data_IF_461455032747
#
_entry.id   IF_461455032747
#
_cell.length_a   1.000
_cell.length_b   1.000
_cell.length_c   1.000
_cell.angle_alpha   90.00
_cell.angle_beta   90.00
_cell.angle_gamma   90.00
#
_symmetry.space_group_name_H-M   'P 1'
#
loop_
_entity.id
_entity.type
_entity.pdbx_description
1 polymer ?
#
# COMPACT_ATOMS: atom_id res chain seq x y z
N UNK A 1 10.18 -24.85 -10.92
CA UNK A 1 9.24 -24.73 -12.03
C UNK A 1 7.86 -24.62 -11.17
N UNK A 2 7.42 -23.34 -11.86
CA UNK A 2 6.09 -23.12 -10.98
C UNK A 2 5.30 -23.43 -12.88
N UNK A 3 4.45 -24.16 -12.71
CA UNK A 3 3.58 -25.11 -13.32
C UNK A 3 2.56 -23.49 -14.27
N UNK A 4 3.04 -23.54 -14.98
CA UNK A 4 2.33 -22.58 -15.84
C UNK A 4 1.06 -23.04 -16.63
N UNK A 5 0.08 -23.46 -15.58
CA UNK A 5 -1.08 -23.78 -16.27
C UNK A 5 -2.26 -22.89 -16.17
N UNK A 6 -2.68 -21.99 -17.02
CA UNK A 6 -3.44 -21.03 -16.75
C UNK A 6 -2.95 -19.76 -16.87
N UNK A 7 -2.66 -18.65 -17.97
CA UNK A 7 -2.55 -17.43 -17.90
C UNK A 7 -3.92 -16.77 -16.65
N UNK A 8 -3.04 -16.06 -15.44
CA UNK A 8 -3.56 -16.06 -14.85
C UNK A 8 -4.31 -14.58 -15.47
N UNK A 9 -6.02 -14.48 -14.55
CA UNK A 9 -6.76 -12.94 -15.12
C UNK A 9 -5.92 -12.03 -13.97
N UNK A 10 -5.93 -10.60 -15.24
CA UNK A 10 -5.31 -9.71 -14.54
C UNK A 10 -6.05 -8.49 -13.75
N UNK A 11 -6.08 -8.24 -12.71
CA UNK A 11 -6.42 -7.22 -11.88
C UNK A 11 -5.38 -5.69 -10.87
N UNK A 12 -6.02 -4.77 -11.64
CA UNK A 12 -5.24 -3.60 -10.50
C UNK A 12 -5.78 -3.25 -9.63
N UNK A 13 -5.30 -2.50 -8.24
CA UNK A 13 -5.09 -2.44 -6.75
C UNK A 13 -4.19 -1.20 -6.67
N UNK A 14 -5.03 0.39 -6.89
CA UNK A 14 -4.51 1.30 -6.52
C UNK A 14 -4.97 1.84 -4.97
N UNK A 15 -3.82 2.16 -4.43
CA UNK A 15 -3.55 2.10 -2.66
C UNK A 15 -3.59 3.39 -2.79
N UNK A 16 -4.52 4.81 -2.64
CA UNK A 16 -4.51 5.93 -2.51
C UNK A 16 -5.32 7.04 -0.96
N UNK A 17 -4.85 7.74 -0.62
CA UNK A 17 -5.24 8.83 0.30
C UNK A 17 -6.67 9.22 -0.16
N UNK A 18 -7.78 9.49 0.40
CA UNK A 18 -8.96 10.18 0.09
C UNK A 18 -8.43 11.68 0.72
N UNK A 19 -8.36 12.75 0.07
CA UNK A 19 -8.71 14.33 -0.06
C UNK A 19 -9.65 15.03 0.24
N UNK A 20 -10.93 14.11 0.05
CA UNK A 20 -12.37 14.98 0.03
C UNK A 20 -12.82 15.39 1.10
N UNK A 21 -12.95 16.72 1.42
CA UNK A 21 -13.61 17.54 2.55
C UNK A 21 -15.28 17.37 2.09
N UNK A 22 -15.70 16.86 2.68
CA UNK A 22 -17.39 17.00 2.74
C UNK A 22 -17.34 18.44 2.67
N UNK A 23 -17.78 18.87 1.16
CA UNK A 23 -18.94 19.98 0.46
C UNK A 23 -19.06 18.90 -0.37
N UNK A 24 -20.49 18.85 -0.51
CA UNK A 24 -21.01 18.27 -1.81
C UNK A 24 -21.03 18.90 -3.04
N UNK A 25 -20.58 18.84 -3.79
CA UNK A 25 -20.35 19.21 -5.25
C UNK A 25 -19.23 18.22 -6.38
N UNK A 26 -20.35 17.86 -7.78
CA UNK A 26 -20.18 17.04 -8.49
C UNK A 26 -19.33 18.17 -9.17
N UNK A 27 -17.78 17.44 -9.38
CA UNK A 27 -17.17 17.76 -10.81
C UNK A 27 -15.30 17.13 -10.24
N UNK A 28 -14.69 16.36 -10.82
CA UNK A 28 -13.36 16.10 -10.94
C UNK A 28 -12.31 17.36 -11.14
N UNK A 29 -12.54 18.67 -11.26
CA UNK A 29 -12.17 19.40 -10.94
C UNK A 29 -11.53 20.26 -9.41
N UNK A 30 -12.54 19.14 -8.10
CA UNK A 30 -12.10 20.00 -7.02
C UNK A 30 -11.26 19.15 -6.50
N UNK A 31 -10.71 17.75 -6.84
CA UNK A 31 -9.60 17.44 -5.86
C UNK A 31 -8.20 17.67 -6.04
N UNK A 32 -8.51 18.35 -7.24
CA UNK A 32 -6.66 19.33 -7.70
C UNK A 32 -6.76 20.64 -6.87
N UNK A 33 -8.26 21.04 -6.50
CA UNK A 33 -8.05 22.67 -5.60
C UNK A 33 -7.87 22.42 -4.05
N UNK A 34 -8.12 21.39 -3.84
CA UNK A 34 -8.09 20.52 -2.67
C UNK A 34 -6.51 20.04 -1.89
N UNK A 35 -6.11 19.49 -2.28
CA UNK A 35 -4.85 18.96 -2.73
C UNK A 35 -3.76 20.31 -2.58
N UNK A 36 -3.91 22.00 -3.84
CA UNK A 36 -3.18 22.67 -3.79
C UNK A 36 -3.75 23.68 -2.45
N UNK A 37 -4.91 23.32 -2.24
CA UNK A 37 -5.01 24.24 -0.50
C UNK A 37 -4.43 23.56 0.98
N UNK A 38 -3.68 22.36 0.43
CA UNK A 38 -3.08 21.52 1.92
C UNK A 38 -1.56 22.04 1.75
N UNK A 39 -1.22 21.96 0.36
CA UNK A 39 -0.16 22.07 -0.15
C UNK A 39 0.55 23.48 0.03
N UNK A 40 -0.56 24.81 0.14
CA UNK A 40 -0.12 26.12 -0.01
C UNK A 40 -0.22 26.45 2.04
N UNK A 41 -1.22 25.74 2.60
CA UNK A 41 -1.46 25.60 4.12
C UNK A 41 0.03 25.34 4.55
N UNK A 42 0.33 24.11 4.14
CA UNK A 42 1.79 23.74 4.66
C UNK A 42 2.97 24.58 4.21
N UNK A 43 2.81 24.98 2.94
CA UNK A 43 3.84 25.70 2.79
C UNK A 43 3.90 27.11 3.18
N UNK A 44 2.85 27.10 3.38
CA UNK A 44 2.78 29.25 4.69
C UNK A 44 3.11 28.92 5.99
N UNK A 45 2.75 27.71 6.42
CA UNK A 45 2.55 27.44 8.38
C UNK A 45 4.26 26.92 8.50
N UNK A 46 4.85 26.20 7.32
CA UNK A 46 6.24 25.71 7.45
C UNK A 46 5.88 24.31 8.63
N UNK A 47 4.69 23.85 8.54
CA UNK A 47 4.50 22.34 9.38
C UNK A 47 4.02 21.65 8.21
N UNK A 48 3.77 20.33 8.67
CA UNK A 48 3.76 19.20 7.81
C UNK A 48 2.01 19.35 7.40
N UNK A 49 2.11 18.81 6.08
CA UNK A 49 0.74 18.68 5.55
C UNK A 49 -0.31 18.10 6.33
N UNK A 50 -1.41 18.27 6.41
CA UNK A 50 -2.38 17.93 7.36
C UNK A 50 -2.84 16.71 7.09
N UNK A 51 -2.79 14.98 7.53
CA UNK A 51 -3.40 13.78 7.41
C UNK A 51 -4.84 13.57 6.54
N UNK A 52 -4.50 12.95 6.01
CA UNK A 52 -5.48 12.09 4.91
C UNK A 52 -7.22 12.09 5.85
N UNK A 53 -8.06 12.34 5.28
CA UNK A 53 -9.32 11.84 6.32
C UNK A 53 -9.96 10.49 5.91
N UNK A 54 -9.26 9.75 5.02
CA UNK A 54 -9.15 8.04 5.06
C UNK A 54 -8.26 7.76 3.54
N UNK A 55 -7.78 5.94 3.88
CA UNK A 55 -6.89 5.58 2.75
C UNK A 55 -8.44 4.95 1.88
N UNK A 56 -7.89 4.77 0.52
CA UNK A 56 -9.08 3.90 -0.42
C UNK A 56 -8.20 2.91 -0.77
N UNK A 57 -9.31 1.84 -1.83
CA UNK A 57 -9.00 1.11 -3.00
C UNK A 57 -9.27 1.14 -3.88
N UNK A 58 -8.61 1.47 -5.21
CA UNK A 58 -8.90 2.17 -6.17
C UNK A 58 -9.95 3.07 -5.96
N UNK A 59 -9.79 4.23 -5.52
CA UNK A 59 -10.94 5.02 -5.11
C UNK A 59 -11.84 5.26 -4.32
N UNK A 60 -12.00 3.84 -3.64
CA UNK A 60 -13.00 3.64 -2.92
C UNK A 60 -12.58 3.53 -1.43
N UNK A 61 -13.37 4.32 -0.32
CA UNK A 61 -12.37 4.51 0.99
C UNK A 61 -13.21 2.72 1.89
N UNK A 62 -14.28 2.42 1.02
CA UNK A 62 -14.65 1.17 2.07
C UNK A 62 -15.77 1.79 2.63
N UNK A 63 -16.75 0.97 3.52
CA UNK A 63 -17.82 1.37 4.57
C UNK A 63 -17.07 2.44 5.87
N UNK A 64 -17.13 3.41 5.91
CA UNK A 64 -17.10 4.52 6.55
C UNK A 64 -18.14 4.72 7.52
N UNK A 65 -17.90 5.27 8.97
CA UNK A 65 -19.06 5.95 9.72
C UNK A 65 -19.29 7.11 9.22
N UNK A 66 -21.05 7.42 8.80
CA UNK A 66 -21.36 8.33 8.15
C UNK A 66 -21.37 8.38 6.41
N UNK A 67 -20.68 6.95 5.68
CA UNK A 67 -20.69 7.19 4.28
C UNK A 67 -20.93 5.81 3.67
N UNK A 68 -22.07 5.57 3.41
CA UNK A 68 -22.90 4.30 2.56
C UNK A 68 -21.99 3.58 1.66
N UNK A 69 -20.69 3.98 0.98
CA UNK A 69 -20.11 3.23 0.29
C UNK A 69 -19.59 2.17 0.31
N UNK A 70 -20.41 1.39 -0.81
CA UNK A 70 -19.55 -0.22 -0.51
C UNK A 70 -18.77 -0.91 -0.87
N UNK A 71 -17.70 0.46 -0.66
CA UNK A 71 -16.00 -0.44 -1.36
C UNK A 71 -15.83 -1.04 -2.46
N UNK A 72 -14.79 -1.41 -2.67
CA UNK A 72 -14.20 -1.97 -4.21
C UNK A 72 -14.62 -3.44 -3.59
N UNK A 73 -15.11 -4.00 -4.73
CA UNK A 73 -15.68 -5.28 -4.68
C UNK A 73 -14.40 -6.06 -6.03
N UNK A 74 -13.76 -7.38 -5.92
CA UNK A 74 -13.11 -7.93 -6.42
C UNK A 74 -13.42 -9.25 -6.55
N UNK A 75 -14.27 -9.55 -7.95
CA UNK A 75 -14.93 -10.61 -7.82
C UNK A 75 -13.90 -11.75 -8.10
N UNK A 76 -13.63 -13.36 -7.67
CA UNK A 76 -12.57 -14.33 -8.17
C UNK A 76 -13.96 -15.44 -7.96
N UNK A 77 -13.31 -16.57 -8.85
CA UNK A 77 -13.25 -17.97 -9.26
C UNK A 77 -13.03 -18.77 -8.62
N UNK A 78 -13.00 -19.93 -7.99
CA UNK A 78 -12.32 -21.22 -7.49
C UNK A 78 -11.47 -21.86 -8.00
N UNK A 79 -10.44 -21.48 -7.72
CA UNK A 79 -9.21 -22.97 -8.29
C UNK A 79 -9.05 -21.80 -9.42
N UNK A 80 -9.34 -20.61 -9.30
CA UNK A 80 -8.54 -19.73 -10.28
C UNK A 80 -7.50 -18.92 -9.56
N UNK A 81 -6.12 -18.66 -10.62
CA UNK A 81 -4.93 -17.56 -9.94
C UNK A 81 -5.35 -16.51 -10.42
N UNK A 82 -5.04 -15.57 -10.10
CA UNK A 82 -5.15 -13.81 -10.01
C UNK A 82 -3.84 -12.91 -10.28
N UNK A 83 -3.68 -12.22 -11.16
CA UNK A 83 -2.49 -11.27 -10.80
C UNK A 83 -2.73 -10.10 -10.36
N UNK A 84 -2.64 -9.50 -9.35
CA UNK A 84 -2.84 -8.51 -8.29
C UNK A 84 -1.41 -7.63 -8.72
N UNK A 85 -1.84 -6.22 -9.33
CA UNK A 85 -1.54 -5.35 -9.21
C UNK A 85 -0.93 -4.39 -8.10
N UNK A 86 -0.27 -4.22 -7.00
CA UNK A 86 -0.78 -3.41 -6.22
C UNK A 86 0.18 -2.21 -6.17
N UNK A 87 -0.29 -0.64 -6.33
CA UNK A 87 0.57 0.11 -6.18
C UNK A 87 -0.03 1.12 -5.19
N UNK A 88 1.14 1.50 -4.47
CA UNK A 88 0.88 2.49 -3.68
C UNK A 88 1.33 3.87 -4.03
N UNK A 89 0.26 5.00 -4.56
CA UNK A 89 -0.29 5.74 -4.71
C UNK A 89 -0.75 6.66 -3.56
N UNK A 90 0.13 6.03 -2.60
CA UNK A 90 0.08 7.30 -1.52
C UNK A 90 1.10 7.89 -1.37
N UNK A 91 1.03 9.33 -0.64
CA UNK A 91 1.86 10.67 -0.47
C UNK A 91 3.10 10.84 0.41
N UNK A 92 2.59 10.08 1.38
CA UNK A 92 3.30 9.92 2.79
C UNK A 92 3.19 8.80 3.57
N UNK A 93 2.38 7.80 3.35
CA UNK A 93 1.81 6.66 3.94
C UNK A 93 2.57 5.18 3.74
N UNK A 94 3.35 4.26 3.66
CA UNK A 94 3.53 3.27 3.82
C UNK A 94 2.70 2.07 4.54
N UNK A 95 2.46 1.48 3.35
CA UNK A 95 1.03 0.56 3.60
C UNK A 95 1.03 -1.21 3.56
N UNK A 96 0.52 -1.49 4.27
CA UNK A 96 0.25 -3.24 4.74
C UNK A 96 -1.15 -3.47 4.12
N UNK A 97 -0.86 -4.30 3.10
CA UNK A 97 -1.70 -4.50 2.19
C UNK A 97 -2.32 -6.15 2.86
N UNK A 98 -3.33 -6.79 2.80
CA UNK A 98 -3.79 -7.80 3.34
C UNK A 98 -5.00 -8.63 2.68
N UNK A 99 -5.71 -9.63 2.38
CA UNK A 99 -6.32 -10.65 2.43
C UNK A 99 -6.91 -11.46 3.38
N UNK A 100 -7.65 -11.53 3.55
CA UNK A 100 -8.58 -12.28 4.73
C UNK A 100 -8.75 -13.62 3.94
N UNK A 101 -8.03 -14.70 4.62
CA UNK A 101 -7.90 -15.76 4.39
C UNK A 101 -6.88 -16.53 3.38
N UNK A 102 -6.32 -15.63 2.57
CA UNK A 102 -5.13 -15.42 1.53
C UNK A 102 -4.07 -15.46 1.90
N UNK A 103 -3.55 -16.09 0.68
CA UNK A 103 -1.95 -15.68 0.98
C UNK A 103 -1.50 -14.72 -0.44
N UNK A 104 -0.61 -14.19 -0.41
CA UNK A 104 -0.42 -13.98 -2.03
C UNK A 104 1.06 -14.32 -1.89
N UNK A 105 1.53 -14.55 -3.58
CA UNK A 105 3.16 -14.84 -4.17
C UNK A 105 3.37 -13.99 -4.80
N UNK A 106 4.76 -13.29 -4.14
CA UNK A 106 4.62 -12.22 -4.74
C UNK A 106 5.72 -12.77 -5.96
N UNK A 107 5.39 -11.87 -6.92
CA UNK A 107 6.96 -12.64 -8.20
C UNK A 107 7.41 -11.57 -8.67
N UNK A 108 7.27 -9.95 -8.65
CA UNK A 108 7.40 -8.75 -8.91
C UNK A 108 7.51 -7.71 -8.52
N UNK A 109 8.25 -6.99 -7.91
CA UNK A 109 8.76 -5.61 -7.21
C UNK A 109 9.40 -4.58 -8.26
N UNK A 110 8.34 -3.54 -8.40
CA UNK A 110 9.45 -2.25 -8.64
C UNK A 110 9.60 -2.49 -10.38
N UNK A 111 8.77 -2.98 -10.99
CA UNK A 111 9.09 -3.94 -12.36
C UNK A 111 10.40 -4.91 -12.41
N UNK A 112 10.33 -5.47 -11.52
CA UNK A 112 12.04 -6.71 -11.21
C UNK A 112 11.27 -7.98 -10.61
N UNK A 113 10.97 -8.87 -11.37
CA UNK A 113 11.55 -10.20 -10.90
C UNK A 113 12.29 -10.60 -9.74
N UNK A 114 11.07 -11.18 -8.75
CA UNK A 114 12.14 -11.41 -7.60
C UNK A 114 11.55 -13.03 -7.31
N UNK A 115 12.62 -13.88 -7.11
CA UNK A 115 12.42 -15.05 -6.16
C UNK A 115 10.95 -15.25 -5.79
N UNK A 116 10.03 -16.42 -6.20
CA UNK A 116 8.66 -15.89 -5.54
C UNK A 116 8.17 -16.63 -4.34
N UNK A 117 7.82 -15.91 -3.14
CA UNK A 117 7.48 -16.68 -1.74
C UNK A 117 6.37 -16.26 -1.36
N UNK A 118 5.97 -16.82 -0.80
CA UNK A 118 4.26 -16.41 -0.01
C UNK A 118 3.66 -16.13 0.86
N UNK A 119 2.93 -14.63 1.31
CA UNK A 119 3.08 -14.00 2.21
C UNK A 119 1.79 -13.32 2.43
N UNK A 120 1.28 -13.44 4.26
CA UNK A 120 0.08 -12.98 4.48
C UNK A 120 -0.12 -11.63 3.95
N UNK A 121 0.73 -10.56 4.27
CA UNK A 121 0.68 -9.39 4.71
C UNK A 121 2.05 -8.80 3.55
N UNK A 122 1.35 -7.56 2.80
CA UNK A 122 1.95 -7.10 1.74
C UNK A 122 2.96 -5.51 2.55
N UNK A 123 4.05 -5.59 2.41
CA UNK A 123 4.77 -4.03 2.90
C UNK A 123 4.67 -3.30 1.58
N UNK A 124 4.46 -2.40 1.79
CA UNK A 124 4.50 -1.36 0.43
C UNK A 124 4.61 0.40 0.42
N UNK A 125 6.10 0.37 0.02
CA UNK A 125 6.13 2.01 0.38
C UNK A 125 5.25 2.90 -0.39
N UNK A 126 5.23 4.59 0.07
CA UNK A 126 5.09 5.07 -1.78
C UNK A 126 6.11 5.20 -2.66
N UNK A 127 4.87 5.31 -4.48
CA UNK A 127 5.47 4.55 -5.24
C UNK A 127 5.90 3.41 -5.95
N UNK A 128 5.69 2.61 -4.53
CA UNK A 128 6.39 1.13 -5.12
C UNK A 128 5.47 0.42 -5.64
N UNK A 129 6.44 -0.36 -6.28
CA UNK A 129 4.65 -1.38 -7.26
C UNK A 129 4.92 -3.15 -6.92
N UNK A 130 3.96 -3.83 -6.34
CA UNK A 130 4.51 -4.84 -6.18
C UNK A 130 3.17 -6.34 -6.63
N UNK A 131 3.56 -6.89 -7.88
CA UNK A 131 2.65 -8.06 -8.16
C UNK A 131 2.79 -8.97 -7.97
N UNK A 132 1.44 -10.13 -7.27
CA UNK A 132 1.21 -10.90 -6.25
C UNK A 132 0.24 -11.56 -7.26
N UNK A 133 0.41 -12.98 -6.93
CA UNK A 133 -0.21 -14.07 -7.50
C UNK A 133 -1.41 -14.65 -6.28
N UNK A 134 -2.56 -14.29 -6.22
CA UNK A 134 -3.89 -14.23 -5.65
C UNK A 134 -4.60 -15.87 -6.16
N UNK A 135 -4.22 -16.90 -5.37
CA UNK A 135 -5.10 -18.17 -5.86
C UNK A 135 -5.89 -18.32 -5.06
N UNK A 136 -7.43 -18.26 -5.46
CA UNK A 136 -8.63 -18.51 -5.32
C UNK A 136 -9.01 -19.96 -4.40
N UNK A 137 -8.53 -20.12 -3.44
CA UNK A 137 -8.35 -21.33 -2.93
C UNK A 137 -9.91 -22.12 -2.18
N UNK A 138 -10.83 -21.19 -1.48
CA UNK A 138 -12.04 -21.25 -0.95
C UNK A 138 -13.25 -21.63 -2.28
N UNK A 139 -14.08 -22.44 -1.45
CA UNK A 139 -15.37 -22.93 -2.68
C UNK A 139 -16.17 -21.84 -2.59
N UNK A 140 -16.89 -20.97 -1.95
CA UNK A 140 -17.65 -19.95 -1.78
C UNK A 140 -17.18 -18.91 -0.47
N UNK A 141 -17.61 -17.41 -0.70
CA UNK A 141 -17.59 -16.52 0.70
C UNK A 141 -17.40 -15.39 0.12
N UNK A 142 -17.07 -14.36 1.34
CA UNK A 142 -16.56 -13.26 1.39
C UNK A 142 -15.50 -12.84 2.07
N UNK A 143 -14.14 -11.95 2.00
CA UNK A 143 -13.13 -12.11 2.77
C UNK A 143 -12.94 -10.63 2.66
N UNK A 144 -12.57 -9.89 3.25
CA UNK A 144 -11.91 -8.54 3.54
C UNK A 144 -10.74 -8.25 3.02
N UNK A 145 -10.74 -7.20 2.58
CA UNK A 145 -9.19 -6.89 1.73
C UNK A 145 -9.60 -5.72 2.49
N UNK A 146 -8.06 -5.07 3.12
CA UNK A 146 -7.73 -4.41 4.02
C UNK A 146 -6.28 -3.55 3.75
N UNK A 147 -6.48 -2.59 4.39
CA UNK A 147 -4.93 -1.43 4.22
C UNK A 147 -5.37 -1.13 5.25
N UNK A 148 -3.79 -1.12 6.07
CA UNK A 148 -4.02 -0.32 6.99
C UNK A 148 -2.13 0.30 7.24
N UNK A 149 -1.99 1.76 7.78
CA UNK A 149 -0.45 2.39 7.44
C UNK A 149 0.35 1.26 8.59
N UNK A 150 1.70 1.56 8.28
CA UNK A 150 2.90 1.41 8.91
C UNK A 150 3.37 2.47 9.51
N UNK A 151 3.76 2.46 10.78
CA UNK A 151 4.43 3.36 11.01
C UNK A 151 5.96 3.32 12.26
N UNK A 152 7.08 3.63 11.95
CA UNK A 152 7.93 3.13 13.01
C UNK A 152 8.43 4.51 13.65
N UNK A 153 7.86 5.69 13.69
CA UNK A 153 7.95 6.81 14.46
C UNK A 153 6.85 7.53 14.55
N UNK A 154 6.90 8.65 15.69
CA UNK A 154 5.88 9.31 16.25
C UNK A 154 5.61 10.56 15.52
N UNK A 155 4.68 10.27 14.34
CA UNK A 155 3.85 11.63 13.18
C UNK A 155 2.77 11.04 13.58
N UNK A 156 1.95 12.12 13.36
CA UNK A 156 0.58 11.99 12.66
C UNK A 156 -0.03 10.81 11.35
N UNK A 157 -0.69 10.04 11.78
CA UNK A 157 -0.68 9.32 10.28
C UNK A 157 -2.67 8.63 10.41
N UNK A 158 -2.85 9.11 9.09
CA UNK A 158 -4.07 8.10 9.63
C UNK A 158 -4.54 7.21 9.82
N UNK A 159 -5.22 6.35 10.74
CA UNK A 159 -5.48 5.45 11.33
C UNK A 159 -6.28 4.63 10.49
N UNK A 160 -7.24 5.41 9.72
CA UNK A 160 -8.54 5.03 9.03
C UNK A 160 -8.22 4.16 7.31
N UNK A 161 -8.60 2.74 8.71
CA UNK A 161 -8.42 1.13 7.27
C UNK A 161 -9.13 1.92 6.06
N UNK A 162 -8.36 1.39 4.72
CA UNK A 162 -9.28 1.31 3.60
C UNK A 162 -9.68 -0.31 3.46
N UNK A 163 -10.77 -0.35 2.97
CA UNK A 163 -11.30 -1.95 3.26
C UNK A 163 -12.30 -1.94 1.83
N UNK A 164 -11.80 -3.63 1.60
CA UNK A 164 -12.62 -3.80 0.34
C UNK A 164 -13.04 -5.46 0.39
N UNK A 165 -14.02 -5.98 -0.32
CA UNK A 165 -14.70 -7.06 -0.69
C UNK A 165 -13.91 -8.29 -1.73
N UNK A 166 -13.21 -9.07 -1.27
CA UNK A 166 -12.86 -10.34 -1.91
C UNK A 166 -14.29 -11.26 -2.11
N UNK A 167 -14.79 -11.28 -3.31
CA UNK A 167 -15.96 -11.88 -3.16
C UNK A 167 -15.81 -13.48 -4.29
N UNK A 168 -16.51 -14.85 -3.60
CA UNK A 168 -15.86 -15.79 -4.86
C UNK A 168 -17.43 -15.41 -5.41
N UNK A 169 -17.52 -16.07 -6.89
CA UNK A 169 -18.69 -16.45 -7.65
C UNK A 169 -19.60 -17.57 -7.05
N UNK A 170 -20.80 -17.04 -6.97
CA UNK A 170 -21.88 -17.93 -5.99
C UNK A 170 -22.07 -17.89 -4.76
N UNK A 171 -21.26 -17.13 -4.17
CA UNK A 171 -21.57 -16.35 -2.64
C UNK A 171 -22.95 -15.51 -2.49
N UNK A 172 -23.74 -15.73 -1.81
CA UNK A 172 -24.93 -15.32 -1.30
C UNK A 172 -25.17 -13.90 -0.78
N UNK A 173 -26.02 -13.35 -1.35
CA UNK A 173 -26.26 -11.94 -0.76
C UNK A 173 -25.99 -11.58 0.79
N UNK A 174 -26.10 -12.78 1.69
CA UNK A 174 -26.49 -12.26 3.05
C UNK A 174 -25.10 -13.16 3.71
N UNK A 175 -24.31 -13.70 2.70
CA UNK A 175 -22.56 -14.33 3.40
C UNK A 175 -22.09 -13.70 4.31
N UNK A 176 -21.68 -13.93 5.20
CA UNK A 176 -20.85 -13.59 6.33
C UNK A 176 -19.78 -12.80 5.59
N UNK A 177 -18.82 -11.59 5.96
CA UNK A 177 -17.44 -11.63 5.47
C UNK A 177 -16.63 -12.25 6.36
N UNK A 178 -15.67 -12.57 6.37
CA UNK A 178 -14.54 -12.97 7.05
C UNK A 178 -13.60 -11.91 6.99
N UNK A 179 -13.01 -11.47 8.29
CA UNK A 179 -12.48 -11.10 8.67
C UNK A 179 -10.56 -10.95 9.08
N UNK A 180 -10.37 -10.21 9.43
CA UNK A 180 -8.57 -10.70 9.37
C UNK A 180 -8.10 -9.59 10.43
N UNK A 181 -7.07 -9.95 11.03
CA UNK A 181 -6.06 -9.26 11.76
C UNK A 181 -5.32 -8.33 11.32
N UNK A 182 -5.49 -7.23 11.27
CA UNK A 182 -4.02 -6.49 10.93
C UNK A 182 -2.72 -6.27 11.49
N UNK A 183 -1.64 -6.03 11.12
CA UNK A 183 -0.44 -5.88 12.02
C UNK A 183 -0.68 -4.59 12.72
N UNK A 184 -0.03 -4.64 14.05
CA UNK A 184 0.18 -3.24 14.85
C UNK A 184 0.82 -1.70 13.91
N UNK A 185 0.30 -1.48 14.09
CA UNK A 185 1.03 0.37 13.16
C UNK A 185 2.52 0.15 13.03
N UNK A 186 3.37 -0.66 14.52
CA UNK A 186 4.57 -0.24 14.38
C UNK A 186 5.36 -2.10 14.36
N UNK A 187 4.48 -3.15 13.48
CA UNK A 187 4.94 -4.21 13.55
C UNK A 187 6.29 -4.06 12.29
N UNK A 188 7.54 -3.58 12.54
CA UNK A 188 8.60 -3.63 12.18
C UNK A 188 9.29 -5.12 11.94
N UNK A 189 8.93 -6.60 12.58
CA UNK A 189 9.03 -7.45 12.26
C UNK A 189 8.67 -7.79 11.57
N UNK A 190 7.52 -7.51 10.56
CA UNK A 190 6.45 -7.67 9.27
C UNK A 190 7.44 -7.43 7.90
N UNK A 191 7.59 -6.01 8.71
CA UNK A 191 8.32 -4.94 7.31
C UNK A 191 9.68 -5.66 6.96
N UNK A 192 10.47 -6.15 8.01
CA UNK A 192 11.63 -6.96 7.57
C UNK A 192 11.66 -7.86 7.07
N UNK A 193 10.41 -8.88 7.84
CA UNK A 193 10.13 -10.47 7.04
C UNK A 193 10.33 -9.91 5.55
N UNK A 194 9.18 -9.23 5.06
CA UNK A 194 8.63 -8.64 3.31
C UNK A 194 10.33 -8.10 3.27
N UNK A 195 11.14 -7.43 3.18
CA UNK A 195 12.08 -7.10 2.85
C UNK A 195 13.36 -7.94 2.47
N UNK A 196 13.49 -8.90 3.80
CA UNK A 196 14.53 -9.77 3.63
C UNK A 196 13.75 -11.22 2.85
N UNK A 197 12.78 -11.70 2.59
CA UNK A 197 12.28 -12.46 1.68
C UNK A 197 12.62 -11.35 -0.29
N UNK A 198 12.82 -10.58 -0.49
CA UNK A 198 13.01 -9.85 -1.30
C UNK A 198 14.71 -10.49 -2.42
N UNK A 199 14.65 -12.06 -3.17
CA UNK A 199 16.05 -11.73 -3.46
C UNK A 199 15.30 -12.25 -4.63
N UNK A 200 16.80 -11.87 -5.74
CA UNK A 200 17.25 -12.17 -7.16
C UNK A 200 16.72 -13.41 -7.54
N UNK A 201 16.35 -13.67 -8.83
CA UNK A 201 16.47 -14.74 -9.81
C UNK A 201 17.46 -15.75 -10.06
N UNK A 202 18.31 -15.79 -8.85
CA UNK A 202 19.88 -15.82 -9.53
C UNK A 202 19.08 -17.44 -9.12
N UNK A 203 20.01 -18.54 -10.29
CA UNK A 203 20.42 -19.83 -10.31
C UNK A 203 21.53 -19.88 -10.66
N UNK A 204 22.00 -21.72 -10.78
CA UNK A 204 23.29 -22.12 -11.01
C UNK A 204 23.71 -21.67 -12.51
N UNK A 205 22.65 -21.65 -13.09
CA UNK A 205 22.89 -21.51 -14.88
C UNK A 205 22.70 -19.57 -15.21
N UNK A 206 22.59 -19.38 -13.86
CA UNK A 206 22.18 -17.63 -14.59
C UNK A 206 22.19 -17.21 -13.14
N UNK A 207 23.87 -17.17 -12.66
CA UNK A 207 24.51 -16.33 -11.43
C UNK A 207 24.18 -15.35 -11.15
N UNK A 208 23.88 -14.35 -10.23
CA UNK A 208 23.92 -12.85 -10.13
C UNK A 208 24.93 -12.72 -9.16
N UNK A 209 26.45 -11.89 -9.66
CA UNK A 209 27.20 -12.17 -9.74
C UNK A 209 27.58 -10.56 -9.26
N UNK A 210 27.44 -10.33 -7.87
CA UNK A 210 27.44 -8.72 -7.40
C UNK A 210 29.11 -8.35 -6.80
N UNK A 211 29.87 -7.46 -6.63
CA UNK A 211 30.52 -6.84 -5.91
C UNK A 211 30.85 -7.66 -4.11
N UNK A 212 31.74 -8.39 -3.45
CA UNK A 212 31.64 -9.11 -2.42
C UNK A 212 32.45 -7.97 -1.61
N UNK A 213 33.18 -7.13 -1.91
CA UNK A 213 34.16 -6.26 -1.39
C UNK A 213 33.55 -4.96 -1.01
N UNK A 214 33.17 -4.73 -0.37
CA UNK A 214 33.44 -2.90 0.00
C UNK A 214 34.58 -2.08 -0.46
N UNK A 215 34.40 -1.66 -1.19
CA UNK A 215 35.66 -0.20 -1.27
C UNK A 215 35.29 0.78 -0.66
N UNK A 216 34.34 1.23 -0.63
CA UNK A 216 34.36 2.56 -0.17
C UNK A 216 33.26 2.11 0.87
N UNK A 217 33.17 2.62 1.72
CA UNK A 217 32.21 2.86 3.46
C UNK A 217 31.49 4.24 3.18
N UNK A 218 30.35 4.65 2.93
CA UNK A 218 29.81 5.84 3.17
C UNK A 218 28.82 5.90 4.25
N UNK A 219 28.94 6.93 5.21
CA UNK A 219 28.16 7.39 6.27
C UNK A 219 27.57 8.32 6.11
N UNK A 220 25.86 8.24 5.99
CA UNK A 220 25.15 9.32 6.01
C UNK A 220 24.14 9.52 7.33
N UNK A 221 24.36 10.92 7.45
CA UNK A 221 23.20 11.29 8.53
C UNK A 221 22.83 12.10 8.24
N UNK A 222 21.31 11.86 8.46
CA UNK A 222 20.34 12.68 8.33
C UNK A 222 19.32 13.48 9.25
N UNK A 223 20.02 14.55 9.71
CA UNK A 223 19.34 15.68 10.60
C UNK A 223 17.81 16.24 10.24
N UNK A 224 16.91 16.16 11.11
CA UNK A 224 15.33 17.13 10.53
C UNK A 224 15.83 18.26 11.72
N UNK A 225 16.04 19.69 11.32
CA UNK A 225 16.23 20.86 11.91
C UNK A 225 15.34 21.50 11.94
N UNK A 226 14.25 21.65 12.98
CA UNK A 226 13.20 22.66 13.24
C UNK A 226 13.78 24.02 13.74
N UNK A 227 14.11 25.08 12.74
CA UNK A 227 14.60 26.07 12.93
C UNK A 227 13.02 27.25 13.12
N UNK A 228 12.81 27.81 14.54
CA UNK A 228 12.00 28.30 14.45
C UNK A 228 12.03 29.98 14.00
N UNK A 229 11.71 29.99 12.44
CA UNK A 229 12.10 31.49 12.84
C UNK A 229 11.06 32.42 13.33
N UNK A 230 12.11 33.65 13.81
CA UNK A 230 11.75 34.77 14.91
C UNK A 230 10.90 35.70 14.13
N UNK A 231 10.54 35.40 12.82
CA UNK A 231 10.01 37.00 11.81
C UNK A 231 9.42 35.90 10.47
N UNK A 232 8.90 36.15 9.96
CA UNK A 232 7.80 35.72 8.63
C UNK A 232 8.35 35.44 7.26
N UNK A 233 9.13 34.25 7.50
CA UNK A 233 9.54 34.40 5.66
C UNK A 233 10.11 32.70 5.79
N UNK A 234 9.24 31.25 6.42
CA UNK A 234 9.69 30.40 6.44
C UNK A 234 10.38 29.58 5.03
N UNK A 235 10.99 29.49 5.21
CA UNK A 235 12.32 28.58 3.50
C UNK A 235 12.67 27.24 4.87
N UNK A 236 12.30 26.21 3.98
CA UNK A 236 12.90 24.81 4.65
C UNK A 236 13.76 24.40 3.64
N UNK A 237 14.68 24.66 4.16
CA UNK A 237 16.58 24.15 3.44
C UNK A 237 16.51 22.98 4.05
N UNK A 238 16.50 21.98 3.00
CA UNK A 238 17.54 21.02 3.78
C UNK A 238 19.14 21.14 3.07
N UNK A 239 19.59 20.90 4.23
CA UNK A 239 21.32 21.07 4.15
C UNK A 239 21.65 19.96 4.47
N UNK A 240 22.22 19.13 3.55
CA UNK A 240 23.14 18.15 3.24
C UNK A 240 24.80 18.58 3.45
N UNK A 241 24.86 17.71 4.17
CA UNK A 241 26.62 18.07 4.86
C UNK A 241 27.04 17.08 3.95
#
# INVERSE_FOLDING_TARGET
MVPLSSCPRKGFLILSPNLIRKKSLSSVNGGRQMLKAVINQAMQSGLAPNISDSHTINGHPGPFPNCSSQGYSLHVETGKTYLLRIINAAVNDELFFKIAGHNLTIVEVDATYVKPFSIDTVFIAPGQTTNALLTANHDTGKFLIAISPFMDTVVAVDNLTATGILRYKGTHAFFPTSLTTLPPLNATPVTNSFILSLKSLNSIQYPAKVPLTVDHSLFFTIGVGINPCRHVSMEARLLGI
#
